data_IF_565609308282
#
_entry.id   IF_565609308282
#
_cell.length_a   1.000
_cell.length_b   1.000
_cell.length_c   1.000
_cell.angle_alpha   90.00
_cell.angle_beta   90.00
_cell.angle_gamma   90.00
#
_symmetry.space_group_name_H-M   'P 1'
#
loop_
_entity.id
_entity.type
_entity.pdbx_description
1 polymer ?
#
# COMPACT_ATOMS: atom_id res chain seq x y z
N UNK A 1 -13.13 1.08 -7.62
CA UNK A 1 -12.43 0.75 -6.35
C UNK A 1 -13.40 1.71 -5.38
N UNK A 2 -13.66 1.17 -4.00
CA UNK A 2 -14.45 1.30 -3.11
C UNK A 2 -14.18 2.90 -2.64
N UNK A 3 -12.74 3.11 -2.95
CA UNK A 3 -11.76 4.28 -2.33
C UNK A 3 -11.09 5.23 -2.99
N UNK A 4 -10.68 6.12 -2.76
CA UNK A 4 -9.64 6.74 -3.11
C UNK A 4 -7.71 6.15 -3.58
N UNK A 5 -7.79 6.30 -5.21
CA UNK A 5 -6.06 5.60 -4.61
C UNK A 5 -5.19 6.31 -4.30
N UNK A 6 -4.72 5.68 -3.81
CA UNK A 6 -3.05 6.34 -3.19
C UNK A 6 -1.76 6.23 -3.84
N UNK A 7 -1.55 4.63 -4.17
CA UNK A 7 -0.12 4.20 -4.93
C UNK A 7 -1.32 3.27 -5.80
N UNK A 8 -0.20 3.04 -6.61
CA UNK A 8 -0.16 2.20 -8.08
C UNK A 8 1.43 1.44 -8.44
N UNK A 9 1.39 -0.01 -8.42
CA UNK A 9 2.33 -1.20 -9.27
C UNK A 9 1.92 -1.48 -10.22
N UNK A 10 2.81 -2.13 -11.16
CA UNK A 10 2.60 -3.30 -12.23
C UNK A 10 2.75 -4.58 -11.45
N UNK A 11 2.22 -5.67 -11.27
CA UNK A 11 3.19 -7.26 -11.42
C UNK A 11 4.14 -7.42 -12.51
N UNK A 12 4.52 -8.09 -12.38
CA UNK A 12 5.96 -8.17 -13.03
C UNK A 12 5.43 -9.18 -14.82
N UNK A 13 4.10 -9.93 -14.18
CA UNK A 13 3.30 -10.45 -15.72
C UNK A 13 2.50 -9.35 -16.43
N UNK A 14 2.95 -7.91 -16.24
CA UNK A 14 2.49 -6.95 -17.13
C UNK A 14 0.63 -6.72 -17.48
N UNK A 15 -0.05 -7.46 -16.49
CA UNK A 15 -1.49 -8.12 -16.28
C UNK A 15 -2.23 -7.17 -15.60
N UNK A 16 -1.21 -7.42 -14.10
CA UNK A 16 -1.83 -6.88 -12.95
C UNK A 16 -1.72 -6.13 -12.81
N UNK A 17 -2.32 -4.77 -12.04
CA UNK A 17 -2.19 -3.90 -10.99
C UNK A 17 -2.37 -4.00 -9.99
N UNK A 18 -1.71 -3.58 -8.87
CA UNK A 18 -1.48 -3.58 -7.81
C UNK A 18 -2.60 -2.19 -7.20
N UNK A 19 -2.93 -1.75 -6.85
CA UNK A 19 -3.84 -0.39 -6.50
C UNK A 19 -4.12 -0.44 -4.69
N UNK A 20 -3.45 0.41 -4.04
CA UNK A 20 -3.60 0.86 -2.99
C UNK A 20 -4.63 2.21 -2.65
N UNK A 21 -4.88 1.96 -1.83
CA UNK A 21 -6.14 3.36 -1.36
C UNK A 21 -6.03 4.05 0.20
N UNK A 22 -6.61 5.02 0.02
CA UNK A 22 -6.21 5.50 1.33
C UNK A 22 -6.71 5.63 2.47
N UNK A 23 -7.63 4.14 2.53
CA UNK A 23 -7.65 3.38 3.65
C UNK A 23 -6.72 2.63 4.24
N UNK A 24 -5.70 2.18 3.43
CA UNK A 24 -4.55 0.87 3.72
C UNK A 24 -4.57 0.02 2.68
N UNK A 25 -6.41 -0.37 2.18
CA UNK A 25 -6.59 -1.58 1.42
C UNK A 25 -5.41 -1.58 0.28
N UNK A 26 -4.93 -2.86 -0.09
CA UNK A 26 -4.17 -3.12 -1.64
C UNK A 26 -5.39 -4.02 -2.33
N UNK A 27 -5.75 -3.74 -3.80
CA UNK A 27 -6.15 -4.35 -4.34
C UNK A 27 -5.72 -4.71 -5.76
N UNK A 28 -6.06 -5.87 -5.95
CA UNK A 28 -5.44 -6.59 -6.87
C UNK A 28 -6.76 -6.52 -8.09
N UNK A 29 -5.79 -5.83 -9.42
CA UNK A 29 -7.19 -5.64 -10.56
C UNK A 29 -6.05 -6.12 -12.34
N UNK A 30 -7.09 -6.79 -12.98
CA UNK A 30 -6.70 -7.09 -14.90
C UNK A 30 -6.08 -5.36 -15.15
N UNK A 31 -5.01 -5.44 -15.96
CA UNK A 31 -4.69 -4.10 -16.30
C UNK A 31 -5.88 -3.99 -17.78
N UNK A 32 -6.19 -5.41 -18.56
CA UNK A 32 -6.90 -5.39 -19.44
C UNK A 32 -8.42 -5.64 -18.85
N UNK A 33 -9.36 -4.93 -19.07
CA UNK A 33 -10.58 -6.07 -19.24
C UNK A 33 -11.02 -7.33 -20.14
N UNK A 34 -11.15 -8.22 -19.69
CA UNK A 34 -11.44 -9.44 -20.18
C UNK A 34 -12.92 -9.40 -19.99
N UNK A 35 -13.62 -8.49 -19.93
CA UNK A 35 -15.19 -8.39 -20.69
C UNK A 35 -15.80 -9.74 -19.20
N UNK A 36 -15.36 -10.70 -18.78
CA UNK A 36 -15.75 -11.62 -17.51
C UNK A 36 -16.29 -10.53 -16.54
N UNK A 37 -17.53 -9.81 -16.21
CA UNK A 37 -18.24 -9.64 -15.16
C UNK A 37 -18.29 -10.49 -14.16
N UNK A 38 -17.46 -10.66 -13.49
CA UNK A 38 -17.08 -11.70 -12.20
C UNK A 38 -18.22 -10.53 -11.53
N UNK A 39 -19.32 -11.83 -10.42
CA UNK A 39 -20.40 -11.23 -9.53
C UNK A 39 -19.77 -10.52 -8.46
N UNK A 40 -19.45 -9.15 -8.51
CA UNK A 40 -18.46 -8.76 -7.18
C UNK A 40 -18.73 -9.98 -5.95
N UNK A 41 -17.33 -9.95 -5.72
CA UNK A 41 -17.42 -11.02 -4.24
C UNK A 41 -17.71 -10.23 -3.02
N UNK A 42 -19.34 -10.93 -2.67
CA UNK A 42 -19.97 -10.17 -1.98
C UNK A 42 -18.69 -9.93 -0.73
N UNK A 43 -19.13 -8.42 -0.43
CA UNK A 43 -18.19 -8.28 0.96
C UNK A 43 -18.94 -8.94 1.62
N UNK A 44 -17.72 -9.69 2.35
CA UNK A 44 -18.12 -10.66 3.68
C UNK A 44 -18.69 -9.42 4.38
N UNK A 45 -20.03 -9.39 4.66
CA UNK A 45 -20.83 -8.14 5.75
C UNK A 45 -20.23 -9.03 6.76
N UNK A 46 -19.21 -7.40 7.51
CA UNK A 46 -18.24 -7.38 8.89
C UNK A 46 -19.78 -8.33 9.51
N UNK A 47 -19.15 -9.60 9.50
CA UNK A 47 -19.81 -10.60 10.32
C UNK A 47 -19.96 -9.73 11.69
N UNK A 48 -21.31 -9.02 11.68
CA UNK A 48 -21.87 -8.16 12.98
C UNK A 48 -21.61 -9.44 14.13
N UNK A 49 -20.66 -9.18 15.48
CA UNK A 49 -20.24 -9.81 16.30
C UNK A 49 -21.71 -10.03 16.60
N UNK A 50 -21.84 -11.48 17.04
CA UNK A 50 -23.29 -11.86 17.70
C UNK A 50 -23.86 -10.90 19.32
N UNK A 51 -23.97 -10.00 18.86
CA UNK A 51 -24.07 -9.45 20.12
C UNK A 51 -25.50 -8.82 19.95
N UNK A 52 -26.48 -8.46 21.21
CA UNK A 52 -27.53 -9.13 21.84
C UNK A 52 -28.00 -7.57 21.12
N UNK A 53 -28.92 -7.47 19.37
CA UNK A 53 -29.41 -6.18 18.96
C UNK A 53 -29.96 -5.50 20.13
N UNK A 54 -29.83 -3.87 20.85
CA UNK A 54 -31.03 -3.56 21.30
C UNK A 54 -31.92 -3.12 20.75
N UNK A 55 -33.01 -3.36 21.45
CA UNK A 55 -34.37 -3.30 21.17
C UNK A 55 -35.25 -2.19 21.81
N UNK A 56 -36.47 -1.82 21.07
CA UNK A 56 -36.94 -1.51 22.52
C UNK A 56 -37.34 -1.97 23.73
N UNK A 57 -37.72 -2.73 24.20
CA UNK A 57 -37.87 -3.62 25.08
C UNK A 57 -36.42 -3.67 25.91
N UNK A 58 -35.47 -3.79 25.45
CA UNK A 58 -33.95 -4.16 26.53
C UNK A 58 -33.32 -2.81 26.70
N UNK A 59 -34.28 -1.75 26.21
CA UNK A 59 -33.38 -0.09 26.39
C UNK A 59 -34.22 0.56 27.40
N UNK A 60 -33.79 0.45 28.73
CA UNK A 60 -35.29 1.65 29.79
C UNK A 60 -35.07 2.64 29.80
N UNK A 61 -34.17 3.51 29.23
CA UNK A 61 -33.80 4.64 29.58
C UNK A 61 -34.37 5.56 28.17
N UNK A 62 -35.20 6.99 28.95
CA UNK A 62 -35.93 7.23 27.47
C UNK A 62 -34.87 8.41 27.01
N UNK A 63 -33.66 8.60 26.85
CA UNK A 63 -33.04 9.05 25.96
C UNK A 63 -32.55 8.04 25.28
N UNK A 64 -32.34 6.92 25.58
CA UNK A 64 -31.53 5.83 25.28
C UNK A 64 -32.30 5.44 23.90
N UNK A 65 -33.56 5.28 24.04
CA UNK A 65 -34.72 4.77 23.47
C UNK A 65 -34.79 5.82 22.64
N UNK A 66 -35.04 6.83 22.68
CA UNK A 66 -34.98 8.13 21.39
C UNK A 66 -33.82 7.87 20.60
N UNK A 67 -32.97 7.83 21.19
CA UNK A 67 -31.29 7.32 20.26
C UNK A 67 -31.83 6.06 19.60
N UNK A 68 -32.13 4.98 19.69
CA UNK A 68 -32.10 3.84 19.05
C UNK A 68 -33.17 3.53 18.13
N UNK A 69 -34.40 4.57 18.33
CA UNK A 69 -35.30 5.35 17.48
C UNK A 69 -34.89 5.78 16.70
N UNK A 70 -33.83 6.90 16.55
CA UNK A 70 -33.33 7.43 15.85
C UNK A 70 -32.19 6.56 14.76
N UNK A 71 -32.14 5.69 15.19
CA UNK A 71 -31.02 4.33 14.43
C UNK A 71 -31.59 3.83 13.40
N UNK A 72 -32.98 3.34 14.32
CA UNK A 72 -33.38 2.36 13.07
C UNK A 72 -33.92 3.31 11.99
N UNK A 73 -34.37 4.18 12.62
CA UNK A 73 -34.72 5.18 11.23
C UNK A 73 -34.16 5.64 10.11
N UNK A 74 -32.63 5.93 10.44
CA UNK A 74 -31.52 5.79 9.64
C UNK A 74 -31.27 4.90 8.65
N UNK A 75 -31.07 3.35 9.72
CA UNK A 75 -30.53 2.10 8.86
C UNK A 75 -32.11 2.19 7.89
N UNK A 76 -33.46 2.02 8.29
CA UNK A 76 -34.49 1.95 7.51
C UNK A 76 -34.60 3.20 5.99
N UNK A 77 -34.17 3.90 6.61
CA UNK A 77 -33.73 4.77 4.83
C UNK A 77 -33.00 4.01 3.99
N UNK A 78 -31.89 3.69 4.94
CA UNK A 78 -30.75 3.54 4.26
C UNK A 78 -30.71 2.32 3.66
N UNK A 79 -31.50 1.17 3.90
CA UNK A 79 -31.76 0.10 3.10
C UNK A 79 -32.93 0.62 1.89
N UNK A 80 -33.70 1.74 2.11
CA UNK A 80 -34.63 2.04 1.02
C UNK A 80 -33.74 3.09 0.05
N UNK A 81 -32.63 3.55 0.14
CA UNK A 81 -31.84 4.11 -1.26
C UNK A 81 -30.51 3.52 -1.12
N UNK A 82 -30.57 2.35 -0.78
CA UNK A 82 -29.62 1.21 -1.38
C UNK A 82 -29.82 1.05 -2.81
N UNK A 83 -29.54 2.27 -3.88
CA UNK A 83 -29.53 1.78 -5.15
C UNK A 83 -28.62 1.13 -5.38
N UNK A 84 -28.85 0.26 -6.24
CA UNK A 84 -27.78 -1.33 -6.44
C UNK A 84 -26.11 0.32 -7.32
N UNK A 85 -25.43 0.40 -6.18
CA UNK A 85 -24.03 0.93 -6.50
C UNK A 85 -23.67 -0.59 -8.19
N UNK A 86 -23.38 0.69 -9.03
CA UNK A 86 -23.35 -0.02 -10.39
C UNK A 86 -21.63 -0.70 -9.81
N UNK A 87 -22.39 -1.93 -10.18
CA UNK A 87 -21.29 -3.14 -10.08
C UNK A 87 -19.63 -2.55 -10.70
N UNK A 88 -18.79 -2.55 -10.33
CA UNK A 88 -17.47 -2.30 -11.13
C UNK A 88 -17.40 -2.83 -12.01
N UNK A 89 -16.91 -2.36 -13.43
CA UNK A 89 -16.54 -3.11 -14.41
C UNK A 89 -15.50 -4.27 -14.52
N UNK A 90 -14.42 -3.77 -13.17
CA UNK A 90 -13.25 -4.74 -13.30
C UNK A 90 -13.66 -5.75 -12.02
N UNK A 91 -12.94 -6.83 -12.03
CA UNK A 91 -13.03 -7.56 -11.02
C UNK A 91 -12.01 -7.29 -9.92
N UNK A 92 -12.07 -7.10 -8.57
CA UNK A 92 -11.38 -6.13 -7.64
C UNK A 92 -11.20 -7.25 -6.58
N UNK A 93 -10.10 -7.34 -6.44
CA UNK A 93 -9.86 -8.64 -5.34
C UNK A 93 -9.14 -7.88 -3.93
N UNK A 94 -9.04 -7.93 -2.89
CA UNK A 94 -8.48 -7.09 -2.02
C UNK A 94 -7.48 -8.55 -1.86
N UNK A 95 -6.10 -8.52 -1.35
CA UNK A 95 -5.30 -9.10 -1.32
C UNK A 95 -4.75 -8.84 0.25
N UNK A 96 -4.58 -7.69 0.71
CA UNK A 96 -3.80 -7.07 1.89
C UNK A 96 -4.63 -6.06 2.21
N UNK A 97 -4.74 -5.47 3.71
CA UNK A 97 -4.57 -4.29 4.37
C UNK A 97 -3.68 -3.75 5.24
N UNK A 98 -3.86 -2.93 5.36
CA UNK A 98 -3.51 -1.91 6.57
C UNK A 98 -4.22 -1.37 7.36
N UNK A 99 -3.61 -0.89 8.67
CA UNK A 99 -4.69 -0.22 9.57
C UNK A 99 -4.65 1.17 9.76
N UNK A 100 -3.36 1.89 9.15
CA UNK A 100 -3.37 2.92 8.76
C UNK A 100 -3.56 3.52 6.77
N UNK A 101 -3.51 4.22 6.94
CA UNK A 101 -3.23 5.26 5.50
C UNK A 101 -1.93 4.82 4.44
N UNK A 102 -2.09 4.07 3.53
CA UNK A 102 -0.86 3.81 2.60
C UNK A 102 -0.42 5.15 1.54
N UNK A 103 0.55 4.75 1.79
CA UNK A 103 1.09 6.57 1.28
C UNK A 103 1.94 5.77 -0.21
N UNK A 104 3.01 4.57 -0.11
CA UNK A 104 3.44 4.07 -1.43
C UNK A 104 3.46 2.77 -1.32
N UNK A 105 3.69 2.30 -2.59
CA UNK A 105 3.53 0.10 -2.87
C UNK A 105 4.67 0.01 -3.95
N UNK A 106 5.32 -1.12 -4.09
CA UNK A 106 6.39 -1.50 -5.14
C UNK A 106 5.94 -2.64 -5.04
N UNK A 107 6.10 -3.53 -6.09
CA UNK A 107 6.36 -4.80 -6.35
C UNK A 107 7.48 -5.47 -6.72
N UNK A 108 8.36 -6.44 -5.90
CA UNK A 108 9.92 -6.92 -6.54
C UNK A 108 9.49 -7.91 -6.35
N UNK A 109 9.88 -9.15 -7.22
CA UNK A 109 10.29 -10.89 -7.90
C UNK A 109 11.97 -10.58 -7.67
N UNK A 110 11.97 -11.64 -6.50
CA UNK A 110 14.08 -11.92 -6.70
C UNK A 110 13.82 -13.08 -6.99
N UNK A 111 14.77 -13.86 -7.49
CA UNK A 111 15.59 -15.08 -7.17
C UNK A 111 15.42 -15.83 -5.95
N UNK A 112 15.09 -16.63 -5.91
CA UNK A 112 14.83 -17.83 -4.81
C UNK A 112 16.30 -18.54 -4.06
N UNK A 113 17.00 -18.92 -5.40
CA UNK A 113 18.24 -19.10 -5.37
C UNK A 113 18.65 -19.17 -6.86
N UNK A 114 20.30 -19.14 -6.81
CA UNK A 114 20.84 -18.69 -8.25
C UNK A 114 20.72 -19.98 -9.42
N UNK A 115 19.98 -21.76 -8.69
CA UNK A 115 20.03 -22.23 -10.10
C UNK A 115 18.63 -23.15 -10.49
N UNK A 116 17.63 -22.55 -9.45
CA UNK A 116 15.98 -23.00 -9.97
C UNK A 116 15.69 -22.12 -10.96
N UNK A 117 16.27 -20.78 -11.05
CA UNK A 117 15.25 -20.02 -12.09
C UNK A 117 13.96 -19.68 -10.77
N UNK A 118 13.68 -19.94 -10.12
CA UNK A 118 12.42 -19.29 -9.53
C UNK A 118 12.35 -18.63 -8.63
N UNK A 119 11.31 -17.67 -9.03
CA UNK A 119 11.65 -16.33 -8.35
C UNK A 119 10.72 -16.48 -7.48
N UNK A 120 10.55 -15.32 -6.12
CA UNK A 120 9.14 -14.94 -5.01
C UNK A 120 9.49 -13.61 -5.50
N UNK A 121 7.73 -13.37 -5.60
CA UNK A 121 7.51 -12.01 -5.31
C UNK A 121 7.17 -11.54 -3.81
N UNK A 122 6.95 -9.93 -3.72
CA UNK A 122 6.90 -9.60 -2.70
C UNK A 122 6.09 -7.99 -2.87
N UNK A 123 5.20 -7.40 -2.00
CA UNK A 123 5.00 -6.64 -1.89
C UNK A 123 4.88 -5.60 -0.39
N UNK A 124 5.76 -4.41 -1.04
CA UNK A 124 6.29 -3.34 -0.14
C UNK A 124 5.91 -2.21 -0.01
N UNK A 125 5.05 -2.24 1.39
CA UNK A 125 3.90 -0.88 1.56
C UNK A 125 4.50 0.12 2.58
N UNK A 126 4.56 1.42 2.19
CA UNK A 126 4.24 2.08 3.11
C UNK A 126 3.32 2.78 4.26
N UNK A 127 3.33 3.07 5.06
CA UNK A 127 1.74 3.90 5.55
C UNK A 127 2.57 4.89 6.51
N UNK A 128 1.59 5.65 6.78
CA UNK A 128 1.70 7.43 7.27
C UNK A 128 2.28 6.67 8.55
N UNK A 129 2.11 5.76 9.73
CA UNK A 129 2.87 5.71 10.43
C UNK A 129 4.41 5.26 10.48
N UNK A 130 4.89 5.35 9.41
CA UNK A 130 6.06 5.30 9.57
C UNK A 130 6.78 3.99 9.13
N UNK A 131 6.00 2.95 9.16
CA UNK A 131 5.71 1.46 8.63
C UNK A 131 6.34 1.26 7.12
N UNK A 132 7.28 0.57 6.89
CA UNK A 132 7.26 -0.26 6.09
C UNK A 132 7.19 -1.67 5.85
N UNK A 133 5.85 -2.50 5.36
CA UNK A 133 5.65 -3.71 5.53
C UNK A 133 6.19 -4.55 4.51
N UNK A 134 7.15 -5.57 4.57
CA UNK A 134 7.27 -6.30 3.52
C UNK A 134 6.87 -8.05 3.49
N UNK A 135 5.66 -8.34 2.51
CA UNK A 135 4.69 -8.91 2.55
C UNK A 135 4.86 -9.62 1.19
N UNK A 136 4.19 -11.32 0.97
CA UNK A 136 4.61 -12.18 -0.26
C UNK A 136 3.92 -11.29 -1.34
N UNK A 137 4.26 -11.61 -2.45
CA UNK A 137 3.03 -11.53 -3.32
C UNK A 137 1.83 -12.20 -3.93
N UNK A 138 1.24 -12.18 -4.41
CA UNK A 138 0.37 -12.67 -4.60
C UNK A 138 0.31 -14.07 -5.40
N UNK A 139 -0.11 -15.06 -5.02
CA UNK A 139 -0.92 -15.31 -3.93
C UNK A 139 -1.08 -15.56 -2.20
N UNK A 140 0.41 -15.15 -1.86
CA UNK A 140 0.38 -14.97 -0.70
C UNK A 140 0.19 -13.95 0.07
N UNK A 141 -0.15 -12.82 0.05
CA UNK A 141 -0.27 -11.50 0.30
C UNK A 141 -0.49 -11.01 1.46
N UNK A 142 -1.30 -12.28 1.93
CA UNK A 142 -1.32 -12.05 3.64
C UNK A 142 -0.60 -12.69 4.69
N UNK A 143 1.08 -13.04 3.92
CA UNK A 143 1.89 -13.32 4.97
C UNK A 143 2.94 -12.42 5.04
N UNK A 144 3.03 -11.90 5.97
CA UNK A 144 4.34 -11.02 6.15
C UNK A 144 5.55 -11.36 6.63
N UNK A 145 6.25 -10.91 5.71
CA UNK A 145 7.31 -11.84 6.01
C UNK A 145 8.54 -10.65 7.28
N UNK A 146 8.55 -9.54 7.01
CA UNK A 146 9.15 -8.30 7.69
C UNK A 146 8.70 -6.84 7.42
N UNK A 147 9.28 -6.16 8.70
CA UNK A 147 9.29 -4.70 8.34
C UNK A 147 10.45 -4.33 8.24
N UNK A 148 10.58 -3.33 7.88
CA UNK A 148 11.87 -2.13 7.71
C UNK A 148 11.27 -0.52 8.74
N UNK A 149 11.74 -0.77 9.96
CA UNK A 149 11.50 -0.11 11.11
C UNK A 149 12.58 0.60 11.16
N UNK A 150 12.23 2.00 11.40
CA UNK A 150 13.45 3.41 11.57
C UNK A 150 13.49 4.47 11.29
N UNK A 151 12.22 4.72 10.44
CA UNK A 151 11.43 5.84 10.23
C UNK A 151 11.32 7.06 11.42
N UNK A 152 10.89 8.13 11.66
CA UNK A 152 10.67 8.60 12.93
C UNK A 152 9.81 9.95 12.36
N UNK A 153 9.27 9.77 10.93
CA UNK A 153 7.91 10.39 10.18
C UNK A 153 7.39 9.73 9.16
N UNK A 154 6.53 10.08 8.46
CA UNK A 154 5.86 9.63 8.00
C UNK A 154 6.48 8.97 6.40
N UNK A 155 6.42 7.57 5.47
CA UNK A 155 7.17 7.71 4.12
C UNK A 155 6.01 7.94 3.41
N UNK A 156 6.94 8.44 2.20
CA UNK A 156 5.92 9.38 1.26
C UNK A 156 6.28 8.47 -0.09
N UNK A 157 7.56 7.85 -0.55
CA UNK A 157 7.79 7.22 -1.41
C UNK A 157 9.06 5.88 -0.59
N UNK A 158 8.37 4.89 -2.02
CA UNK A 158 9.41 4.05 -1.97
C UNK A 158 10.36 3.44 -3.06
N UNK A 159 11.13 3.50 -3.26
CA UNK A 159 12.15 2.99 -4.27
C UNK A 159 12.80 1.53 -4.78
N UNK A 160 12.56 0.68 -5.18
CA UNK A 160 13.89 -0.31 -5.31
C UNK A 160 14.35 -0.48 -6.50
N UNK A 161 15.83 -0.51 -6.81
CA UNK A 161 16.19 -0.44 -7.94
C UNK A 161 16.83 -1.67 -8.58
N UNK A 162 16.24 -1.30 -10.05
CA UNK A 162 16.41 -2.73 -10.65
C UNK A 162 17.38 -3.27 -10.99
N UNK A 163 18.72 -2.21 -10.94
CA UNK A 163 20.33 -2.96 -10.54
C UNK A 163 20.23 -3.71 -9.39
N UNK A 164 20.11 -3.56 -8.31
CA UNK A 164 20.38 -4.04 -7.37
C UNK A 164 18.62 -3.88 -6.35
N UNK A 165 17.87 -5.39 -6.90
CA UNK A 165 16.64 -5.43 -6.66
C UNK A 165 16.19 -5.91 -5.21
N UNK A 166 17.57 -6.08 -4.04
CA UNK A 166 17.74 -6.47 -2.79
C UNK A 166 17.43 -4.90 -1.39
N UNK A 167 17.79 -3.75 -2.42
CA UNK A 167 17.62 -2.81 -1.80
C UNK A 167 16.37 -2.39 -1.95
N UNK A 168 15.94 -1.55 -0.88
CA UNK A 168 14.71 -0.52 -1.07
C UNK A 168 15.66 0.72 -0.55
N UNK A 169 15.01 1.70 -0.98
CA UNK A 169 15.30 2.97 -1.17
C UNK A 169 14.46 4.01 -0.11
N UNK A 170 13.74 4.30 1.08
CA UNK A 170 12.50 4.95 1.51
C UNK A 170 13.01 6.68 2.03
N UNK A 171 12.36 7.58 1.45
CA UNK A 171 11.84 8.81 2.27
C UNK A 171 10.43 9.09 2.55
N UNK A 172 10.59 10.22 3.19
CA UNK A 172 9.15 11.02 3.73
C UNK A 172 9.15 12.51 4.03
N UNK A 173 9.36 12.37 4.96
CA UNK A 173 9.43 13.77 6.03
C UNK A 173 10.96 13.29 7.02
N UNK A 174 11.75 12.61 7.38
CA UNK A 174 12.47 12.65 7.58
C UNK A 174 13.84 13.53 7.04
N UNK A 175 14.62 13.78 7.85
CA UNK A 175 15.86 14.55 7.09
C UNK A 175 16.45 13.68 6.62
N UNK A 176 16.46 12.42 6.14
CA UNK A 176 17.25 11.78 5.06
C UNK A 176 16.77 10.40 4.51
N UNK A 177 17.46 9.86 3.69
CA UNK A 177 16.75 9.05 3.15
C UNK A 177 17.31 7.53 3.88
N UNK A 178 16.68 6.30 3.91
CA UNK A 178 17.48 5.39 4.73
C UNK A 178 17.08 3.85 3.32
N UNK A 179 17.96 3.66 3.45
CA UNK A 179 18.55 2.63 2.43
C UNK A 179 18.58 1.15 3.02
N UNK A 180 17.83 0.55 3.45
CA UNK A 180 16.99 -1.35 3.40
C UNK A 180 17.99 -1.94 2.73
N UNK A 181 18.63 -3.58 3.35
CA UNK A 181 17.94 -4.68 3.03
C UNK A 181 16.58 -5.27 3.58
N UNK A 182 15.88 -4.97 2.45
CA UNK A 182 14.50 -5.00 2.89
C UNK A 182 13.86 -6.36 3.19
N UNK A 183 14.58 -7.80 2.83
CA UNK A 183 14.28 -8.69 2.94
C UNK A 183 14.91 -9.21 4.45
N UNK A 184 16.00 -8.44 4.71
CA UNK A 184 15.81 -9.26 6.32
C UNK A 184 16.25 -7.56 7.19
N UNK A 185 14.90 -6.97 6.66
CA UNK A 185 14.72 -6.31 7.62
C UNK A 185 15.52 -5.03 8.15
N UNK A 186 16.39 -4.63 7.97
CA UNK A 186 17.77 -4.33 7.78
C UNK A 186 18.08 -3.29 7.22
N UNK A 187 18.52 -1.94 8.18
CA UNK A 187 18.81 -0.41 7.81
C UNK A 187 20.24 -0.84 7.30
N UNK A 188 20.44 -0.23 5.90
CA UNK A 188 22.05 -0.69 5.55
C UNK A 188 22.48 0.71 5.41
N UNK A 189 22.48 2.29 5.36
CA UNK A 189 22.56 3.19 5.36
C UNK A 189 21.36 4.41 5.48
N UNK A 190 22.09 6.00 5.80
CA UNK A 190 21.62 6.63 6.07
C UNK A 190 21.78 7.55 5.43
N UNK A 191 21.08 8.86 4.11
CA UNK A 191 21.73 8.98 3.38
C UNK A 191 21.36 10.63 3.76
N UNK A 192 21.89 11.74 3.82
CA UNK A 192 21.21 12.81 4.59
C UNK A 192 20.75 13.36 3.40
N UNK A 193 20.02 14.39 3.51
CA UNK A 193 19.22 15.09 2.73
C UNK A 193 19.29 17.10 3.01
N UNK A 194 19.54 17.11 3.74
CA UNK A 194 20.32 18.87 4.26
C UNK A 194 21.21 18.38 4.69
N UNK A 195 21.51 19.32 4.90
CA UNK A 195 23.15 19.73 5.10
C UNK A 195 23.36 20.02 7.05
N UNK A 196 24.47 19.58 7.88
CA UNK A 196 24.33 19.52 9.36
C UNK A 196 24.59 20.94 9.53
N UNK A 197 23.34 21.09 10.22
CA UNK A 197 22.88 22.11 10.86
C UNK A 197 21.60 23.60 10.19
N UNK A 198 21.54 22.70 8.77
CA UNK A 198 20.23 23.60 8.45
C UNK A 198 18.87 23.34 9.21
N UNK A 199 18.55 24.26 9.40
CA UNK A 199 17.02 24.21 9.73
C UNK A 199 16.01 24.63 8.50
N UNK A 200 16.02 23.36 7.71
CA UNK A 200 14.76 23.41 6.50
C UNK A 200 14.04 21.74 6.65
N UNK A 201 13.09 22.17 6.85
CA UNK A 201 12.11 21.10 6.61
C UNK A 201 11.80 20.67 5.53
N UNK A 202 12.23 18.94 5.14
CA UNK A 202 12.44 18.72 3.86
C UNK A 202 11.53 17.73 3.78
N UNK A 203 10.75 17.64 2.30
CA UNK A 203 9.64 16.20 2.17
C UNK A 203 10.49 15.16 1.09
N UNK A 204 10.17 14.52 1.27
CA UNK A 204 10.60 13.44 -0.13
C UNK A 204 9.14 13.51 -0.96
N UNK A 205 9.19 13.94 -2.11
CA UNK A 205 8.17 13.44 -2.83
C UNK A 205 7.73 12.34 -3.38
N UNK A 206 9.21 11.71 -4.40
CA UNK A 206 8.77 11.09 -5.13
C UNK A 206 10.46 10.57 -5.43
N UNK A 207 10.94 9.17 -5.25
CA UNK A 207 12.13 8.67 -5.43
C UNK A 207 12.34 7.62 -7.09
N UNK A 208 13.22 7.60 -7.70
CA UNK A 208 13.29 7.26 -8.88
C UNK A 208 14.54 6.52 -8.99
N UNK A 209 14.79 5.27 -9.48
CA UNK A 209 16.25 4.63 -9.88
C UNK A 209 16.33 4.94 -11.59
N UNK A 210 17.66 5.34 -11.70
CA UNK A 210 17.39 5.35 -13.10
C UNK A 210 19.20 5.08 -13.59
N UNK A 211 19.26 4.22 -14.13
CA UNK A 211 20.57 4.06 -15.42
C UNK A 211 20.73 4.24 -16.45
N UNK A 212 21.61 5.29 -16.27
CA UNK A 212 22.47 6.07 -17.28
C UNK A 212 23.59 5.45 -18.06
N UNK A 213 23.32 5.28 -19.31
CA UNK A 213 23.94 5.04 -20.23
C UNK A 213 25.00 5.88 -20.34
N UNK A 214 26.52 6.16 -20.09
CA UNK A 214 27.50 7.08 -20.95
C UNK A 214 27.23 6.81 -22.34
N UNK A 215 27.99 8.10 -23.01
CA UNK A 215 28.06 8.20 -24.19
C UNK A 215 29.53 7.62 -24.45
N UNK A 216 29.52 7.07 -26.02
CA UNK A 216 30.49 6.14 -26.87
C UNK A 216 31.31 5.25 -25.97
N UNK A 217 32.28 5.94 -25.25
CA UNK A 217 33.61 6.30 -24.83
C UNK A 217 33.80 5.38 -23.45
N UNK A 218 32.72 4.87 -22.75
CA UNK A 218 32.78 4.68 -21.51
C UNK A 218 31.87 3.11 -21.15
N UNK A 219 32.59 2.26 -20.55
CA UNK A 219 31.84 0.82 -20.97
C UNK A 219 31.44 0.90 -19.73
N UNK A 220 31.21 1.42 -18.37
CA UNK A 220 30.15 1.86 -17.32
C UNK A 220 28.75 2.39 -17.52
N UNK A 221 27.96 1.78 -16.85
CA UNK A 221 26.41 2.40 -16.70
C UNK A 221 26.58 3.19 -15.51
N UNK A 222 26.24 4.67 -15.68
CA UNK A 222 26.04 5.45 -14.12
C UNK A 222 24.43 4.84 -13.68
N UNK A 223 24.40 4.10 -12.44
CA UNK A 223 23.22 3.97 -11.52
C UNK A 223 22.84 5.37 -10.60
N UNK A 224 22.15 5.96 -10.83
CA UNK A 224 22.00 6.89 -10.37
C UNK A 224 20.16 7.19 -9.28
N UNK A 225 20.48 7.39 -8.20
CA UNK A 225 18.92 7.98 -7.34
C UNK A 225 19.09 9.23 -7.61
N UNK A 226 17.30 9.37 -8.16
CA UNK A 226 16.85 10.65 -8.07
C UNK A 226 15.92 11.38 -7.25
N UNK A 227 15.89 12.35 -6.43
CA UNK A 227 14.85 12.56 -5.55
C UNK A 227 14.21 14.01 -5.45
N UNK A 228 13.30 13.82 -5.53
CA UNK A 228 12.16 15.30 -5.67
C UNK A 228 11.78 15.42 -3.88
N UNK A 229 12.34 16.48 -3.84
CA UNK A 229 11.89 17.40 -2.90
C UNK A 229 10.95 18.25 -2.39
N UNK A 230 10.36 18.43 -1.43
CA UNK A 230 9.40 19.69 -1.21
C UNK A 230 10.50 20.35 -0.03
N UNK A 231 10.03 22.16 -0.28
CA UNK A 231 10.87 22.39 0.76
C UNK A 231 11.10 23.57 0.34
#
# INVERSE_FOLDING_TARGET
MPKRPSAIALVEDDKTILCGDKFGDVYSLPLIDTGKSSIAPKVHGKIKPNQPAATTLTVHSKRNLASLEQQLRYYGQKEKTAEEKPTSAFELHMILGHVSMLTDLVYVSIPLDATSGRKRSYILTADRDEHIRVSRGPPQAHIIENYCLGHTSFVSSLCVPSWAPEYLISGGCDDHLLVWRWNEGRLVHKAPLVEEGADTEVIVRRIWALSLTKPANSQENANVILVALDG
#
